data_IF_598490912918
#
_entry.id   IF_598490912918
#
_cell.length_a   1.000
_cell.length_b   1.000
_cell.length_c   1.000
_cell.angle_alpha   90.00
_cell.angle_beta   90.00
_cell.angle_gamma   90.00
#
_symmetry.space_group_name_H-M   'P 1'
#
loop_
_entity.id
_entity.type
_entity.pdbx_description
1 polymer ?
#
# COMPACT_ATOMS: atom_id res chain seq x y z
N UNK A 1 -10.61 6.44 11.99
CA UNK A 1 -9.46 5.48 11.59
C UNK A 1 -8.18 5.78 11.20
N UNK A 2 -6.92 5.36 11.54
CA UNK A 2 -5.77 5.91 10.72
C UNK A 2 -4.97 5.17 9.68
N UNK A 3 -4.85 5.16 8.90
CA UNK A 3 -4.50 4.21 7.57
C UNK A 3 -2.89 4.73 7.26
N UNK A 4 -2.06 3.44 7.08
CA UNK A 4 -0.91 4.19 6.05
C UNK A 4 -1.01 3.54 4.97
N UNK A 5 -0.37 4.64 3.62
CA UNK A 5 -0.88 4.36 2.27
C UNK A 5 0.53 3.82 1.91
N UNK A 6 0.26 2.52 1.22
CA UNK A 6 1.74 2.25 0.46
C UNK A 6 1.36 1.42 -1.29
N UNK A 7 2.60 2.05 -1.78
CA UNK A 7 2.87 1.85 -3.22
C UNK A 7 3.89 1.38 -3.62
N UNK A 8 3.84 0.88 -5.19
CA UNK A 8 4.77 -0.23 -4.96
C UNK A 8 4.18 0.06 -6.99
N UNK A 9 5.99 -0.07 -7.39
CA UNK A 9 6.36 0.22 -8.29
C UNK A 9 7.51 -1.12 -9.15
N UNK A 10 6.82 -2.08 -10.35
CA UNK A 10 8.12 -2.74 -10.17
C UNK A 10 9.42 -1.93 -11.31
N UNK A 11 10.49 -2.61 -11.33
CA UNK A 11 11.35 -2.02 -12.45
C UNK A 11 11.92 -0.80 -12.37
N UNK A 12 12.96 -0.62 -13.39
CA UNK A 12 14.13 0.89 -13.10
C UNK A 12 13.27 1.63 -12.45
N UNK A 13 13.84 2.91 -12.29
CA UNK A 13 12.96 4.56 -11.33
C UNK A 13 13.71 4.56 -12.95
N UNK A 14 12.28 5.06 -13.48
CA UNK A 14 12.23 5.91 -14.93
C UNK A 14 11.06 6.95 -14.77
N UNK A 15 10.55 7.83 -15.19
CA UNK A 15 9.52 8.74 -15.57
C UNK A 15 8.39 8.10 -14.92
N UNK A 16 8.19 6.79 -16.33
CA UNK A 16 6.93 6.44 -16.02
C UNK A 16 6.89 5.26 -14.98
N UNK A 17 7.53 4.54 -14.03
CA UNK A 17 7.93 5.00 -12.85
C UNK A 17 7.53 5.46 -11.79
N UNK A 18 8.07 6.16 -12.13
CA UNK A 18 7.50 7.66 -10.88
C UNK A 18 6.28 7.95 -11.13
N UNK A 19 5.62 8.46 -12.34
CA UNK A 19 4.29 8.75 -12.60
C UNK A 19 3.60 7.98 -12.34
N UNK A 20 3.18 6.13 -12.46
CA UNK A 20 2.61 5.19 -11.86
C UNK A 20 2.43 5.48 -10.91
N UNK A 21 3.94 5.15 -9.98
CA UNK A 21 3.22 5.52 -7.97
C UNK A 21 2.75 6.93 -7.59
N UNK A 22 3.42 8.15 -8.44
CA UNK A 22 2.91 9.06 -7.81
C UNK A 22 0.90 8.77 -8.04
N UNK A 23 0.18 8.18 -9.50
CA UNK A 23 -0.37 7.60 -9.51
C UNK A 23 -1.60 7.38 -8.16
N UNK A 24 -0.61 6.11 -8.09
CA UNK A 24 -1.36 5.48 -6.92
C UNK A 24 -1.53 5.81 -5.43
N UNK A 25 -0.50 6.78 -5.07
CA UNK A 25 -0.01 7.79 -4.05
C UNK A 25 -1.93 8.45 -4.23
N UNK A 26 -2.31 9.31 -5.06
CA UNK A 26 -3.09 10.01 -5.49
C UNK A 26 -5.07 9.55 -4.88
N UNK A 27 -4.15 8.36 -5.71
CA UNK A 27 -6.13 7.46 -5.31
C UNK A 27 -6.23 7.01 -4.30
N UNK A 28 -5.06 7.08 -3.49
CA UNK A 28 -5.06 6.31 -1.98
C UNK A 28 -5.75 7.76 -1.56
N UNK A 29 -4.85 8.66 -1.55
CA UNK A 29 -5.07 9.85 -1.16
C UNK A 29 -6.39 10.45 -1.15
N UNK A 30 -7.26 10.37 -1.85
CA UNK A 30 -8.48 10.61 -2.49
C UNK A 30 -9.43 9.81 -1.54
N UNK A 31 -9.37 7.74 -1.78
CA UNK A 31 -10.11 7.44 -1.21
C UNK A 31 -9.76 8.09 0.64
N UNK A 32 -9.18 7.75 1.00
CA UNK A 32 -8.69 8.26 2.32
C UNK A 32 -9.55 9.42 2.75
N UNK A 33 -9.38 10.39 1.99
CA UNK A 33 -10.22 12.03 2.22
C UNK A 33 -11.73 11.58 2.28
N UNK A 34 -12.11 10.79 1.12
CA UNK A 34 -13.93 10.62 1.10
C UNK A 34 -14.03 10.04 2.11
N UNK A 35 -13.33 9.05 2.82
CA UNK A 35 -14.15 8.24 3.72
C UNK A 35 -13.57 8.32 5.49
N UNK A 36 -13.00 9.90 4.73
CA UNK A 36 -12.74 10.41 6.68
C UNK A 36 -11.44 9.72 7.19
N UNK A 37 -10.75 8.81 6.60
CA UNK A 37 -9.21 8.27 6.79
C UNK A 37 -8.38 8.78 7.30
N UNK A 38 -8.06 9.42 8.23
CA UNK A 38 -6.61 9.50 8.83
C UNK A 38 -5.34 9.31 8.20
N UNK A 39 -4.61 9.76 7.12
CA UNK A 39 -3.45 9.58 6.95
C UNK A 39 -1.94 9.30 7.66
N UNK A 40 -1.79 8.23 8.50
CA UNK A 40 -0.62 7.98 9.55
C UNK A 40 0.80 8.40 8.68
N UNK A 41 0.86 7.99 7.34
CA UNK A 41 1.91 7.60 6.92
C UNK A 41 1.79 7.12 5.10
N UNK A 42 2.86 7.76 4.19
CA UNK A 42 2.87 7.42 3.07
C UNK A 42 4.23 6.63 2.76
N UNK A 43 4.01 5.62 2.09
CA UNK A 43 5.40 4.79 2.26
C UNK A 43 5.49 4.62 0.83
N UNK A 44 6.96 4.32 -0.79
CA UNK A 44 6.71 4.31 -1.51
C UNK A 44 7.81 3.36 -1.92
N UNK A 45 7.64 2.18 -2.74
CA UNK A 45 9.10 1.38 -2.99
C UNK A 45 9.35 1.46 -4.69
N UNK A 46 9.64 2.14 -5.22
CA UNK A 46 9.95 2.06 -6.53
C UNK A 46 11.36 1.13 -7.01
N UNK A 47 11.00 -0.02 -8.20
CA UNK A 47 12.27 -0.63 -8.40
C UNK A 47 12.14 -2.01 -7.45
N UNK A 48 11.24 -2.21 -6.80
CA UNK A 48 10.94 -3.55 -5.78
C UNK A 48 9.91 -4.75 -6.17
N UNK A 49 10.88 -5.71 -6.23
CA UNK A 49 9.85 -7.00 -6.78
C UNK A 49 8.59 -7.08 -5.86
N UNK A 50 7.56 -7.56 -6.36
CA UNK A 50 6.14 -7.94 -5.63
C UNK A 50 6.40 -8.95 -4.46
N UNK A 51 7.18 -9.85 -4.68
CA UNK A 51 7.18 -11.30 -4.17
C UNK A 51 8.39 -11.26 -3.09
N UNK A 52 9.23 -10.05 -2.62
CA UNK A 52 10.05 -10.03 -1.53
C UNK A 52 9.76 -9.09 -0.48
N UNK A 53 10.25 -9.50 0.43
CA UNK A 53 9.53 -8.84 1.60
C UNK A 53 10.60 -7.50 2.11
N UNK A 54 11.80 -8.10 1.15
CA UNK A 54 12.95 -7.01 1.82
C UNK A 54 12.91 -5.61 0.72
N UNK A 55 11.84 -4.65 1.18
CA UNK A 55 11.44 -3.29 0.69
C UNK A 55 10.98 -2.47 1.51
N UNK A 56 12.28 -1.58 1.46
CA UNK A 56 12.27 -0.38 2.70
C UNK A 56 10.97 0.07 2.90
N UNK A 57 9.88 0.52 1.67
CA UNK A 57 8.51 1.08 2.44
C UNK A 57 7.83 -0.15 2.96
N UNK A 58 7.73 -0.81 2.84
CA UNK A 58 7.09 -2.16 3.43
C UNK A 58 7.43 -2.71 4.67
N UNK A 59 9.03 -2.63 5.01
CA UNK A 59 9.05 -3.15 6.45
C UNK A 59 8.85 -1.40 7.39
N UNK A 60 9.34 -0.43 6.59
CA UNK A 60 8.64 1.01 7.68
C UNK A 60 6.85 1.02 8.00
N UNK A 61 6.13 0.01 6.82
CA UNK A 61 4.50 0.26 6.96
C UNK A 61 4.37 -1.26 7.99
N UNK A 62 5.00 -1.94 7.71
CA UNK A 62 4.67 -3.11 8.84
C UNK A 62 5.25 -2.39 10.42
N UNK A 63 6.71 -1.93 10.51
CA UNK A 63 6.67 -1.54 11.81
C UNK A 63 5.53 -0.59 12.73
N UNK A 64 4.99 0.32 11.42
CA UNK A 64 3.99 1.17 11.96
C UNK A 64 3.18 0.95 12.70
N UNK A 65 2.32 -0.10 11.57
CA UNK A 65 1.45 -0.80 12.70
C UNK A 65 1.81 -1.55 13.67
N UNK A 66 2.74 -2.52 13.68
CA UNK A 66 3.32 -2.71 14.96
C UNK A 66 3.58 -2.57 16.16
N UNK A 67 3.72 -0.70 16.25
CA UNK A 67 4.31 0.40 16.94
C UNK A 67 3.02 0.71 17.25
N UNK A 68 1.57 0.68 16.70
CA UNK A 68 0.12 0.92 17.03
C UNK A 68 -0.03 2.43 16.04
N UNK A 69 0.84 3.02 15.30
CA UNK A 69 0.63 4.23 15.02
C UNK A 69 -0.26 4.48 13.58
N UNK A 70 -0.90 3.38 13.27
CA UNK A 70 -1.94 2.80 12.55
C UNK A 70 -2.53 1.64 12.80
N UNK A 71 -4.05 1.48 11.67
CA UNK A 71 -4.74 0.81 12.11
C UNK A 71 -4.82 -0.21 10.85
N UNK A 72 -4.84 0.62 9.86
CA UNK A 72 -4.89 -0.28 8.71
C UNK A 72 -4.21 0.01 6.98
N UNK A 73 -3.24 -0.86 6.48
CA UNK A 73 -2.89 -0.47 5.19
C UNK A 73 -3.92 -0.57 4.25
N UNK A 74 -3.95 0.75 3.52
CA UNK A 74 -3.97 0.76 1.88
C UNK A 74 -3.50 0.47 1.03
N UNK A 75 -3.47 0.01 -0.09
CA UNK A 75 -3.43 -0.26 -0.94
C UNK A 75 -4.05 -0.26 -2.49
N UNK A 76 -3.53 -0.08 -3.42
CA UNK A 76 -4.56 0.16 -4.81
C UNK A 76 -5.35 -0.86 -5.24
N UNK A 77 -4.01 -1.77 -5.19
CA UNK A 77 -4.68 -3.61 -5.31
C UNK A 77 -3.58 -4.60 -4.68
N UNK A 78 -4.44 -6.01 -4.32
CA UNK A 78 -3.11 -6.80 -3.25
C UNK A 78 -2.21 -6.65 -3.78
N UNK A 79 -1.71 -7.00 -4.99
CA UNK A 79 -0.82 -7.20 -5.90
C UNK A 79 0.86 -6.11 -5.46
N UNK A 80 0.06 -4.71 -5.41
CA UNK A 80 1.37 -4.05 -5.06
C UNK A 80 1.81 -4.12 -3.59
N UNK A 81 0.81 -4.78 -2.48
CA UNK A 81 1.67 -5.22 -1.27
C UNK A 81 2.43 -6.64 -1.34
N UNK A 82 1.56 -7.39 -2.23
CA UNK A 82 2.37 -8.60 -2.50
C UNK A 82 2.01 -9.66 -3.55
N UNK A 83 2.82 -9.73 -4.67
CA UNK A 83 1.96 -10.72 -5.36
C UNK A 83 2.45 -11.78 -5.22
N UNK A 84 1.29 -12.59 -5.25
CA UNK A 84 0.67 -14.00 -5.12
C UNK A 84 -0.08 -14.23 -3.86
N UNK A 85 0.35 -15.53 -2.93
CA UNK A 85 -0.04 -16.05 -1.87
C UNK A 85 0.87 -14.68 -0.92
N UNK A 86 0.08 -14.56 0.32
CA UNK A 86 0.80 -13.21 1.21
C UNK A 86 1.12 -14.52 2.03
N UNK A 87 2.62 -14.29 2.28
CA UNK A 87 3.58 -14.81 3.46
C UNK A 87 2.83 -14.56 4.86
N UNK A 88 2.76 -15.73 5.99
CA UNK A 88 2.46 -15.68 7.01
C UNK A 88 2.39 -14.10 7.69
N UNK A 89 3.73 -13.46 7.77
CA UNK A 89 3.68 -12.37 7.95
C UNK A 89 2.29 -10.91 7.51
N UNK A 90 1.65 -10.71 6.69
CA UNK A 90 1.60 -10.13 5.51
C UNK A 90 -0.02 -10.83 5.85
N UNK A 91 -0.33 -11.95 6.42
CA UNK A 91 -1.52 -12.41 6.13
C UNK A 91 -2.57 -11.70 7.32
N UNK A 92 -1.90 -11.24 8.85
CA UNK A 92 -2.62 -11.02 10.17
C UNK A 92 -2.87 -9.47 9.77
N UNK A 93 -1.73 -8.94 9.06
CA UNK A 93 -2.36 -7.15 9.13
C UNK A 93 -3.51 -6.72 8.10
N UNK A 94 -4.11 -5.49 8.98
CA UNK A 94 -4.96 -5.84 8.35
C UNK A 94 -4.64 -4.91 6.99
N UNK A 95 -5.88 -5.21 5.84
CA UNK A 95 -5.33 -4.54 4.19
C UNK A 95 -6.60 -3.82 3.84
N UNK A 96 -7.06 -2.83 3.15
CA UNK A 96 -7.81 -2.66 2.41
C UNK A 96 -7.04 -2.08 1.09
N UNK A 97 -7.79 -3.26 0.17
CA UNK A 97 -7.67 -3.11 -1.34
C UNK A 97 -8.52 -1.95 -2.27
N UNK A 98 -8.19 -0.99 -2.53
CA UNK A 98 -9.09 0.05 -3.20
C UNK A 98 -9.65 -0.66 -4.27
N UNK A 99 -9.32 -1.62 -5.02
CA UNK A 99 -9.54 -2.74 -5.84
C UNK A 99 -10.47 -3.23 -5.94
N UNK A 100 -10.51 -3.95 -4.31
CA UNK A 100 -11.47 -4.96 -4.33
C UNK A 100 -13.02 -4.11 -3.53
N UNK A 101 -12.68 -3.02 -2.82
CA UNK A 101 -13.82 -2.11 -2.52
C UNK A 101 -14.41 -1.37 -3.74
N UNK A 102 -13.70 -1.06 -4.62
CA UNK A 102 -14.97 -0.73 -5.94
C UNK A 102 -15.20 -2.29 -6.74
N UNK A 103 -15.60 -3.13 -6.60
CA UNK A 103 -15.60 -4.50 -6.90
C UNK A 103 -17.14 -4.63 -6.02
N UNK A 104 -17.02 -4.28 -4.97
CA UNK A 104 -18.07 -4.42 -4.28
C UNK A 104 -19.10 -3.50 -4.35
N UNK A 105 -19.12 -2.12 -4.65
CA UNK A 105 -19.89 -1.36 -5.07
C UNK A 105 -20.99 -1.46 -6.49
N UNK A 106 -19.97 -2.50 -7.51
CA UNK A 106 -21.08 -2.42 -8.47
C UNK A 106 -21.72 -4.44 -8.03
#
# INVERSE_FOLDING_TARGET
MKAVLYCRVDGPQTSFALDAIKGQQLYLMDYAKKNNIEIAGIYLDVGYHGRTMNRPGLQSVIQTLKEGNADVILVANYNRLYRGRFPKELQELPVISLKEQNRKRE
#
